data_IF_133366507635
#
_entry.id   IF_133366507635
#
_cell.length_a   1.000
_cell.length_b   1.000
_cell.length_c   1.000
_cell.angle_alpha   90.00
_cell.angle_beta   90.00
_cell.angle_gamma   90.00
#
_symmetry.space_group_name_H-M   'P 1'
#
loop_
_entity.id
_entity.type
_entity.pdbx_description
1 polymer ?
#
# COMPACT_ATOMS: atom_id res chain seq x y z
N UNK A 1 27.97 -18.84 -55.07
CA UNK A 1 26.14 -18.00 -54.20
C UNK A 1 26.66 -16.88 -53.63
N UNK A 2 26.37 -16.09 -54.47
CA UNK A 2 26.18 -14.73 -54.14
C UNK A 2 25.09 -14.26 -53.06
N UNK A 3 25.43 -13.32 -52.04
CA UNK A 3 24.75 -13.35 -50.94
C UNK A 3 24.32 -11.80 -51.42
N UNK A 4 23.56 -11.37 -51.79
CA UNK A 4 23.04 -9.93 -51.66
C UNK A 4 22.47 -9.36 -50.50
N UNK A 5 23.17 -8.23 -50.62
CA UNK A 5 23.45 -7.32 -48.93
C UNK A 5 22.37 -6.37 -49.42
N UNK A 6 20.90 -6.72 -48.53
CA UNK A 6 19.95 -5.46 -48.83
C UNK A 6 20.36 -4.24 -48.05
N UNK A 7 20.30 -2.99 -48.58
CA UNK A 7 20.52 -1.77 -48.08
C UNK A 7 19.01 -1.30 -47.98
N UNK A 8 19.43 -0.78 -46.37
CA UNK A 8 17.76 -0.07 -45.76
C UNK A 8 18.10 1.44 -45.90
N UNK A 9 17.02 1.93 -46.48
CA UNK A 9 16.78 3.59 -46.71
C UNK A 9 16.76 3.95 -45.71
N UNK A 10 17.78 5.19 -45.19
CA UNK A 10 17.27 5.79 -43.78
C UNK A 10 16.45 7.08 -43.85
N UNK A 11 15.37 6.43 -42.74
CA UNK A 11 14.23 7.36 -42.89
C UNK A 11 14.66 8.62 -43.06
N UNK A 12 14.14 9.75 -43.25
CA UNK A 12 14.43 11.18 -42.99
C UNK A 12 14.09 11.56 -42.03
N UNK A 13 15.03 12.51 -41.07
CA UNK A 13 14.46 13.40 -40.28
C UNK A 13 13.67 14.97 -40.78
N UNK A 14 12.08 14.25 -40.45
CA UNK A 14 11.16 15.55 -40.79
C UNK A 14 11.22 16.35 -39.63
N UNK A 15 12.04 17.74 -39.47
CA UNK A 15 11.99 18.75 -38.90
C UNK A 15 10.50 19.23 -38.04
N UNK A 16 9.80 18.82 -37.43
CA UNK A 16 8.46 19.21 -36.86
C UNK A 16 9.16 20.96 -36.31
N UNK A 17 8.10 21.74 -36.93
CA UNK A 17 8.33 23.22 -36.50
C UNK A 17 7.37 23.34 -35.04
N UNK A 18 8.51 23.92 -34.30
CA UNK A 18 7.61 24.27 -33.08
C UNK A 18 6.24 25.40 -32.87
N UNK A 19 5.71 24.89 -32.01
CA UNK A 19 4.50 25.92 -32.04
C UNK A 19 4.83 27.40 -31.26
N UNK A 20 4.55 28.07 -31.52
CA UNK A 20 4.53 29.39 -31.27
C UNK A 20 4.43 29.39 -29.18
N UNK A 21 5.29 29.40 -28.47
CA UNK A 21 5.40 29.84 -27.37
C UNK A 21 4.53 30.89 -27.13
N UNK A 22 2.93 31.01 -27.09
CA UNK A 22 2.38 32.14 -26.64
C UNK A 22 3.59 32.70 -25.19
N UNK A 23 3.31 33.77 -24.96
CA UNK A 23 3.98 34.55 -24.12
C UNK A 23 2.58 34.63 -22.76
N UNK A 24 2.94 34.02 -21.58
CA UNK A 24 2.44 34.07 -20.19
C UNK A 24 2.17 35.84 -20.41
N UNK A 25 0.58 36.24 -20.69
CA UNK A 25 -0.03 37.22 -20.03
C UNK A 25 0.66 37.46 -18.38
N UNK A 26 1.17 38.55 -17.99
CA UNK A 26 1.51 39.28 -16.66
C UNK A 26 0.00 39.23 -15.37
N UNK A 27 0.35 38.23 -14.50
CA UNK A 27 -0.63 38.42 -13.54
C UNK A 27 -0.57 39.83 -12.86
N UNK A 28 -1.49 40.25 -12.82
CA UNK A 28 -1.58 41.62 -11.75
C UNK A 28 -1.24 41.53 -10.59
N UNK A 29 -0.11 42.33 -9.96
CA UNK A 29 -0.15 42.01 -8.59
C UNK A 29 -1.20 42.43 -7.60
N UNK A 30 -2.08 41.64 -7.05
CA UNK A 30 -3.27 41.48 -5.99
C UNK A 30 -2.18 41.86 -4.75
N UNK A 31 -1.95 43.64 -4.36
CA UNK A 31 -2.21 44.03 -3.70
C UNK A 31 -3.10 44.11 -2.00
N UNK A 32 -2.93 44.13 -1.40
CA UNK A 32 -4.23 44.16 0.22
C UNK A 32 -4.79 42.84 0.44
N UNK A 33 -4.38 42.12 1.27
CA UNK A 33 -5.51 42.03 2.40
C UNK A 33 -4.68 41.64 3.69
N UNK A 34 -4.33 42.46 4.69
CA UNK A 34 -4.07 41.65 5.93
C UNK A 34 -5.00 40.86 6.58
N UNK A 35 -4.67 39.72 6.56
CA UNK A 35 -5.52 38.82 7.24
C UNK A 35 -4.89 38.60 9.33
N UNK A 36 -6.03 39.12 10.12
CA UNK A 36 -6.19 39.42 11.41
C UNK A 36 -5.94 37.71 11.31
N UNK A 37 -4.34 37.14 12.10
CA UNK A 37 -4.38 35.89 12.94
C UNK A 37 -4.81 36.03 13.82
N UNK A 38 -6.52 35.73 13.95
CA UNK A 38 -7.19 35.30 15.21
C UNK A 38 -6.67 34.05 15.88
N UNK A 39 -6.79 33.78 16.61
CA UNK A 39 -5.99 33.11 17.88
C UNK A 39 -6.62 31.99 17.98
N UNK A 40 -6.86 31.11 16.98
CA UNK A 40 -8.01 29.93 17.43
C UNK A 40 -6.61 28.94 18.47
N UNK A 41 -7.14 28.86 19.80
CA UNK A 41 -6.97 27.58 20.60
C UNK A 41 -7.40 25.92 19.98
N UNK A 42 -6.25 25.47 20.12
CA UNK A 42 -7.15 24.07 19.63
C UNK A 42 -7.48 23.64 20.76
N UNK A 43 -8.74 23.15 20.97
CA UNK A 43 -9.69 22.23 21.86
C UNK A 43 -9.31 20.93 21.58
N UNK A 44 -8.46 20.77 23.01
CA UNK A 44 -7.98 19.78 23.20
C UNK A 44 -9.40 18.54 23.18
N UNK A 45 -9.63 17.76 22.51
CA UNK A 45 -10.81 16.96 22.62
C UNK A 45 -10.82 15.63 23.37
N UNK A 46 -11.26 15.23 24.38
CA UNK A 46 -10.51 14.02 25.00
C UNK A 46 -11.04 12.97 24.40
N UNK A 47 -10.03 12.03 24.09
CA UNK A 47 -10.21 10.59 23.02
C UNK A 47 -10.36 9.92 24.44
N UNK A 48 -12.19 9.57 24.31
CA UNK A 48 -12.42 8.67 25.19
C UNK A 48 -11.74 7.33 24.66
N UNK A 49 -11.21 6.92 25.40
CA UNK A 49 -10.30 5.57 25.43
C UNK A 49 -11.27 4.25 25.41
N UNK A 50 -11.87 4.05 24.30
CA UNK A 50 -12.36 2.73 23.56
C UNK A 50 -10.85 1.24 24.21
N UNK A 51 -10.82 1.16 25.67
CA UNK A 51 -10.35 -0.22 26.03
C UNK A 51 -10.81 -1.60 25.23
N UNK A 52 -10.81 -2.47 24.67
CA UNK A 52 -11.41 -3.40 24.08
C UNK A 52 -11.16 -4.44 23.26
N UNK A 53 -9.42 -4.84 23.42
CA UNK A 53 -8.99 -6.08 22.15
C UNK A 53 -7.49 -6.58 22.66
N UNK A 54 -8.23 -7.55 23.95
CA UNK A 54 -6.89 -8.74 23.87
C UNK A 54 -6.54 -9.02 22.69
N UNK A 55 -5.81 -8.41 22.16
CA UNK A 55 -4.72 -9.09 21.36
C UNK A 55 -3.63 -9.73 21.60
N UNK A 56 -3.67 -11.21 21.26
CA UNK A 56 -2.52 -12.38 21.24
C UNK A 56 -1.30 -11.77 21.42
N UNK A 57 -0.67 -12.14 22.49
CA UNK A 57 0.73 -11.38 22.88
C UNK A 57 1.54 -11.66 21.96
N UNK A 58 2.32 -10.77 21.33
CA UNK A 58 3.54 -10.04 21.26
C UNK A 58 4.64 -10.21 22.12
N UNK A 59 5.31 -11.20 22.71
CA UNK A 59 6.32 -11.26 23.70
C UNK A 59 6.89 -9.78 23.79
N UNK A 60 6.63 -8.92 24.92
CA UNK A 60 7.52 -8.17 25.06
C UNK A 60 8.82 -8.81 25.27
N UNK A 61 9.66 -7.99 24.74
CA UNK A 61 11.19 -8.52 25.51
C UNK A 61 11.48 -7.42 26.64
N UNK A 62 12.05 -7.95 28.11
CA UNK A 62 12.10 -7.54 29.03
C UNK A 62 13.06 -5.98 29.04
N UNK A 63 12.47 -4.71 29.28
CA UNK A 63 12.80 -3.68 29.00
C UNK A 63 14.29 -3.44 29.55
N UNK A 64 15.29 -3.32 28.85
CA UNK A 64 16.95 -2.96 28.92
C UNK A 64 17.02 -1.91 29.44
N UNK A 65 17.67 -2.49 30.82
CA UNK A 65 18.27 -1.81 32.02
C UNK A 65 18.82 -0.66 31.57
N UNK A 66 19.02 1.00 31.42
CA UNK A 66 19.68 1.84 31.22
C UNK A 66 19.25 2.64 30.21
N UNK A 67 18.39 1.98 29.22
CA UNK A 67 17.75 2.57 28.25
C UNK A 67 16.59 3.74 28.31
N UNK A 68 16.53 5.06 27.71
CA UNK A 68 15.50 5.83 27.79
C UNK A 68 14.01 5.10 26.67
N UNK A 69 13.56 4.44 27.70
CA UNK A 69 12.35 3.76 26.65
C UNK A 69 11.08 5.34 26.44
N UNK A 70 10.13 4.65 25.90
CA UNK A 70 9.59 6.00 25.00
C UNK A 70 9.69 6.95 24.02
N UNK A 71 11.46 6.48 23.26
CA UNK A 71 11.46 7.25 22.21
C UNK A 71 11.78 6.92 21.24
N UNK A 72 11.89 7.16 20.11
CA UNK A 72 12.32 6.63 18.70
C UNK A 72 13.35 6.19 18.58
N UNK A 73 14.42 6.68 19.49
CA UNK A 73 16.56 5.76 19.89
C UNK A 73 16.34 5.00 20.91
N UNK A 74 15.25 4.85 21.62
CA UNK A 74 15.15 3.31 22.24
C UNK A 74 14.87 1.97 20.99
N UNK A 75 13.63 2.46 19.89
CA UNK A 75 13.18 1.34 18.88
C UNK A 75 14.30 1.31 18.19
N UNK A 76 15.29 2.55 17.79
CA UNK A 76 15.90 2.15 16.10
C UNK A 76 17.58 2.08 16.89
N UNK A 77 18.14 2.70 17.70
CA UNK A 77 19.50 2.38 18.51
C UNK A 77 19.36 1.06 19.31
N UNK A 78 18.90 0.95 20.07
CA UNK A 78 18.84 -0.16 21.41
C UNK A 78 18.22 -0.48 21.30
N UNK A 79 17.27 -1.21 20.13
CA UNK A 79 16.33 -2.18 19.48
C UNK A 79 15.39 -2.27 20.50
N UNK A 80 14.76 -1.86 21.52
CA UNK A 80 13.57 -2.18 22.03
C UNK A 80 12.57 -2.62 21.51
N UNK A 81 12.12 -3.04 22.00
CA UNK A 81 10.45 -3.69 20.99
C UNK A 81 9.23 -3.43 21.95
N UNK A 82 9.37 -2.93 23.27
CA UNK A 82 8.54 -2.26 23.81
C UNK A 82 7.73 -1.54 23.22
N UNK A 83 5.95 -1.44 24.14
CA UNK A 83 5.03 -1.05 23.44
C UNK A 83 5.33 0.95 23.48
N UNK A 84 5.95 1.32 24.39
CA UNK A 84 6.41 2.55 24.71
C UNK A 84 7.20 3.09 23.38
N UNK A 85 8.14 2.14 22.84
CA UNK A 85 9.14 2.54 22.14
C UNK A 85 8.94 2.19 20.84
N UNK A 86 7.84 1.15 20.72
CA UNK A 86 6.64 0.81 19.11
C UNK A 86 5.84 2.56 19.38
N UNK A 87 5.25 2.69 19.81
CA UNK A 87 4.14 4.16 20.11
C UNK A 87 4.57 5.18 19.82
N UNK A 88 6.21 5.70 20.57
CA UNK A 88 6.83 6.58 20.34
C UNK A 88 7.19 6.30 17.98
N UNK A 89 8.30 5.63 18.14
CA UNK A 89 8.50 5.26 16.60
C UNK A 89 7.26 5.51 15.58
N UNK A 90 5.96 4.58 15.82
CA UNK A 90 4.66 4.80 14.90
C UNK A 90 4.09 6.24 15.14
N UNK A 91 4.29 7.08 16.11
CA UNK A 91 4.10 8.74 16.43
C UNK A 91 4.93 9.33 15.22
N UNK A 92 6.41 8.74 15.49
CA UNK A 92 7.25 9.58 14.75
C UNK A 92 7.17 9.60 12.99
N UNK A 93 6.48 8.12 12.53
CA UNK A 93 6.55 7.77 11.41
C UNK A 93 5.20 8.51 10.55
N UNK A 94 4.16 9.06 11.30
CA UNK A 94 2.89 9.68 11.40
C UNK A 94 3.34 11.14 11.00
N UNK A 95 4.33 11.37 12.06
CA UNK A 95 4.60 13.14 11.74
C UNK A 95 5.17 13.40 10.69
N UNK A 96 6.70 12.28 10.42
CA UNK A 96 7.29 12.02 9.11
C UNK A 96 6.02 12.36 7.86
N UNK A 97 4.89 11.48 7.95
CA UNK A 97 4.46 11.45 6.42
C UNK A 97 4.16 12.46 6.55
N UNK A 98 3.45 13.09 7.40
CA UNK A 98 2.24 14.53 7.55
C UNK A 98 3.55 15.26 6.73
N UNK A 99 4.47 15.45 7.54
CA UNK A 99 5.32 16.49 7.06
C UNK A 99 5.66 16.20 5.63
N UNK A 100 5.66 15.21 5.28
CA UNK A 100 6.02 14.95 3.70
C UNK A 100 4.88 15.30 2.96
N UNK A 101 3.58 15.13 3.28
CA UNK A 101 2.49 15.58 2.74
C UNK A 101 2.55 16.89 2.45
N UNK A 102 2.61 17.54 4.04
CA UNK A 102 2.71 19.52 3.99
C UNK A 102 3.95 19.98 3.02
N UNK A 103 4.66 18.95 2.12
CA UNK A 103 5.54 19.86 1.81
C UNK A 103 7.19 20.54 2.42
N UNK A 104 6.70 20.17 3.76
CA UNK A 104 7.62 20.68 5.10
C UNK A 104 8.82 19.91 4.88
N UNK A 105 9.33 18.54 4.30
CA UNK A 105 10.18 17.93 3.91
C UNK A 105 10.88 18.40 2.76
N UNK A 106 12.13 19.30 2.61
CA UNK A 106 13.03 19.57 1.89
C UNK A 106 13.76 18.62 1.13
N UNK A 107 13.02 18.29 -0.31
CA UNK A 107 13.97 17.49 -0.78
C UNK A 107 14.99 18.26 -1.22
N UNK A 108 16.28 17.05 -0.88
CA UNK A 108 17.82 17.37 -1.39
C UNK A 108 17.92 17.83 -2.87
N UNK A 109 17.86 18.76 -3.95
CA UNK A 109 17.71 18.35 -5.54
C UNK A 109 18.91 18.28 -5.97
N UNK A 110 20.07 18.56 -5.06
CA UNK A 110 21.17 18.79 -6.21
C UNK A 110 22.29 17.87 -4.84
N UNK A 111 21.87 16.92 -4.05
CA UNK A 111 22.82 15.92 -3.41
C UNK A 111 23.85 15.76 -4.07
N UNK A 112 24.89 15.24 -4.44
CA UNK A 112 25.86 14.84 -5.35
C UNK A 112 25.83 13.29 -5.44
N UNK A 113 25.46 13.16 -4.50
CA UNK A 113 24.96 11.45 -4.25
C UNK A 113 23.55 10.95 -4.81
N UNK A 114 22.92 12.08 -5.81
CA UNK A 114 21.56 11.88 -6.16
C UNK A 114 22.00 11.76 -7.80
N UNK A 115 21.38 10.40 -8.07
CA UNK A 115 21.88 9.09 -9.38
C UNK A 115 20.26 10.20 -10.16
N UNK A 116 21.16 11.09 -11.45
CA UNK A 116 19.95 11.17 -12.24
C UNK A 116 19.45 10.17 -13.08
N UNK A 117 18.12 10.28 -13.86
CA UNK A 117 17.54 9.47 -14.17
C UNK A 117 16.92 9.99 -15.41
N UNK A 118 16.69 9.01 -16.63
CA UNK A 118 16.56 9.64 -17.74
C UNK A 118 14.59 8.90 -17.85
N UNK A 119 13.75 9.75 -18.53
CA UNK A 119 12.47 9.42 -18.20
C UNK A 119 11.56 9.92 -19.40
N UNK A 120 11.54 8.93 -20.19
CA UNK A 120 10.69 9.53 -21.41
C UNK A 120 11.64 10.55 -22.42
N UNK A 121 13.12 10.33 -22.54
CA UNK A 121 13.67 10.86 -22.99
C UNK A 121 14.35 12.50 -22.09
N UNK A 122 13.66 13.04 -20.77
CA UNK A 122 13.75 13.88 -20.03
C UNK A 122 14.98 13.46 -19.06
N UNK A 123 16.01 13.73 -18.83
CA UNK A 123 17.19 14.00 -17.91
C UNK A 123 16.62 14.63 -16.64
N UNK A 124 16.40 14.05 -15.64
CA UNK A 124 15.85 14.62 -14.25
C UNK A 124 17.25 14.43 -13.31
N UNK A 125 17.44 15.70 -12.23
CA UNK A 125 18.77 15.44 -11.55
C UNK A 125 18.43 14.14 -10.74
N UNK A 126 16.91 13.67 -10.20
CA UNK A 126 16.77 13.36 -9.09
C UNK A 126 15.54 12.25 -9.35
N UNK A 127 15.03 10.79 -8.98
CA UNK A 127 14.04 10.25 -8.74
C UNK A 127 13.08 11.18 -8.39
N UNK A 128 12.69 12.07 -7.07
CA UNK A 128 11.99 12.53 -6.30
C UNK A 128 11.58 13.46 -7.49
N UNK A 129 12.45 14.52 -8.35
CA UNK A 129 12.64 15.26 -9.33
C UNK A 129 11.31 14.56 -10.22
N UNK A 130 11.74 13.45 -10.85
CA UNK A 130 11.26 12.84 -11.84
C UNK A 130 9.61 12.43 -11.39
N UNK A 131 9.89 12.01 -10.06
CA UNK A 131 8.50 11.70 -9.30
C UNK A 131 7.19 12.76 -9.08
N UNK A 132 7.69 13.63 -8.82
CA UNK A 132 7.21 15.20 -9.03
C UNK A 132 6.92 15.94 -10.10
N UNK A 133 7.44 15.77 -10.95
CA UNK A 133 7.19 16.08 -12.66
C UNK A 133 6.37 15.36 -13.01
N UNK A 134 6.18 13.72 -12.98
CA UNK A 134 5.42 12.91 -13.30
C UNK A 134 4.06 12.61 -12.13
N UNK A 135 3.97 13.43 -11.61
CA UNK A 135 2.71 12.87 -10.10
C UNK A 135 2.37 11.52 -9.91
N UNK A 136 3.75 10.82 -9.44
CA UNK A 136 4.02 9.82 -8.68
C UNK A 136 4.53 9.36 -8.37
N UNK A 137 4.80 8.22 -7.43
CA UNK A 137 5.31 8.45 -5.91
C UNK A 137 6.88 7.63 -6.79
N UNK A 138 7.89 8.57 -5.94
CA UNK A 138 9.24 8.34 -6.24
C UNK A 138 9.36 6.37 -6.17
N UNK A 139 9.03 5.53 -4.95
CA UNK A 139 9.31 4.27 -5.06
C UNK A 139 9.10 3.65 -6.29
N UNK A 140 7.88 3.96 -7.01
CA UNK A 140 7.26 3.65 -8.32
C UNK A 140 8.48 3.84 -9.45
N UNK A 141 8.94 4.98 -9.76
CA UNK A 141 10.14 4.93 -10.39
C UNK A 141 11.26 4.30 -9.77
N UNK A 142 11.65 4.14 -8.96
CA UNK A 142 13.11 3.01 -8.90
C UNK A 142 12.59 1.21 -8.57
N UNK A 143 11.37 1.62 -8.04
CA UNK A 143 10.94 -0.44 -9.03
C UNK A 143 11.13 -0.54 -10.50
N UNK A 144 10.25 0.58 -11.39
CA UNK A 144 10.79 0.29 -12.63
C UNK A 144 12.44 0.58 -13.06
N UNK A 145 13.07 1.12 -12.31
CA UNK A 145 14.44 1.17 -12.66
C UNK A 145 15.19 -0.40 -12.29
N UNK A 146 14.94 -0.57 -11.51
CA UNK A 146 15.15 -2.12 -10.50
C UNK A 146 14.69 -3.34 -11.88
N UNK A 147 13.61 -3.18 -11.71
CA UNK A 147 13.29 -4.31 -12.81
C UNK A 147 13.25 -4.73 -14.08
N UNK A 148 13.24 -3.16 -14.61
CA UNK A 148 13.44 -3.01 -16.22
C UNK A 148 14.37 -2.47 -16.93
N UNK A 149 15.21 -1.52 -15.72
CA UNK A 149 16.30 -0.79 -16.22
C UNK A 149 15.71 0.25 -17.10
N UNK A 150 14.79 0.62 -17.07
CA UNK A 150 14.72 2.26 -17.63
C UNK A 150 12.97 2.61 -17.12
N UNK A 151 12.65 3.72 -16.92
CA UNK A 151 11.33 4.62 -16.04
C UNK A 151 10.59 4.61 -16.99
N UNK A 152 10.68 5.02 -18.49
CA UNK A 152 9.65 5.72 -19.31
C UNK A 152 8.54 4.90 -18.99
N UNK A 153 8.07 4.15 -18.54
CA UNK A 153 6.82 3.23 -18.28
C UNK A 153 6.18 3.81 -16.89
N UNK A 154 6.75 4.71 -16.28
CA UNK A 154 6.21 5.13 -14.74
C UNK A 154 5.31 6.55 -15.35
N UNK A 155 3.91 5.80 -14.32
CA UNK A 155 2.81 7.11 -14.69
C UNK A 155 1.77 6.75 -15.63
N UNK A 156 2.17 5.39 -16.92
CA UNK A 156 1.40 5.91 -18.36
C UNK A 156 0.13 4.79 -17.48
N UNK A 157 -0.27 4.43 -16.38
CA UNK A 157 -1.45 3.48 -16.42
C UNK A 157 -1.54 2.54 -16.63
N UNK A 158 -0.46 1.82 -18.08
CA UNK A 158 -0.59 0.33 -18.17
C UNK A 158 -0.57 -0.12 -17.69
N UNK A 159 0.12 -0.50 -15.93
CA UNK A 159 -0.84 -1.60 -15.31
C UNK A 159 -1.44 -0.40 -14.38
N UNK A 160 -2.53 -0.55 -14.45
CA UNK A 160 -4.00 0.17 -14.22
C UNK A 160 -3.55 -0.41 -12.23
N UNK A 161 -4.47 0.95 -10.74
CA UNK A 161 -4.05 -0.30 -9.85
C UNK A 161 -5.03 -1.92 -10.02
N UNK A 162 -4.09 -2.47 -9.18
CA UNK A 162 -3.96 -3.53 -9.38
C UNK A 162 -5.71 -3.86 -8.86
N UNK A 163 -6.72 -4.05 -10.00
CA UNK A 163 -7.96 -4.38 -9.66
C UNK A 163 -7.79 -5.21 -8.07
N UNK A 164 -8.27 -4.90 -7.10
CA UNK A 164 -8.54 -5.97 -6.43
C UNK A 164 -9.25 -6.83 -6.58
N UNK A 165 -9.20 -7.99 -6.95
CA UNK A 165 -9.70 -9.15 -7.72
C UNK A 165 -10.29 -9.41 -6.54
N UNK A 166 -11.77 -8.50 -6.48
CA UNK A 166 -12.32 -8.94 -5.36
C UNK A 166 -12.97 -10.23 -5.81
N UNK A 167 -12.40 -11.06 -4.57
CA UNK A 167 -12.38 -12.97 -5.43
C UNK A 167 -13.87 -13.53 -4.62
N UNK A 168 -15.00 -12.74 -5.63
CA UNK A 168 -15.69 -13.08 -5.36
C UNK A 168 -15.97 -14.38 -4.93
N UNK A 169 -16.61 -15.15 -3.69
CA UNK A 169 -16.02 -16.11 -3.02
C UNK A 169 -17.42 -17.44 -3.97
N UNK A 170 -16.11 -18.46 -4.54
CA UNK A 170 -16.96 -19.13 -5.18
C UNK A 170 -17.75 -20.56 -4.64
N UNK A 171 -18.91 -20.51 -5.37
CA UNK A 171 -20.10 -20.98 -4.28
C UNK A 171 -19.42 -22.70 -4.11
N UNK A 172 -19.74 -23.12 -3.36
CA UNK A 172 -19.58 -24.72 -2.98
C UNK A 172 -20.13 -25.40 -2.19
N UNK A 173 -20.27 -27.03 -2.94
CA UNK A 173 -21.01 -28.38 -2.26
C UNK A 173 -20.43 -28.83 -1.38
N UNK A 174 -21.03 -28.81 -0.46
CA UNK A 174 -20.69 -29.87 0.45
C UNK A 174 -21.75 -30.42 1.48
N UNK A 175 -21.06 -32.12 1.33
CA UNK A 175 -22.49 -33.05 1.41
C UNK A 175 -24.01 -32.97 0.92
N UNK A 176 -23.88 -32.00 -0.68
CA UNK A 176 -25.34 -32.15 -0.99
C UNK A 176 -25.67 -30.42 -1.12
N UNK A 177 -25.21 -30.18 -0.13
CA UNK A 177 -25.86 -28.86 0.19
C UNK A 177 -24.53 -27.92 -0.38
N UNK A 178 -25.35 -26.73 -1.07
CA UNK A 178 -24.48 -25.27 -1.72
C UNK A 178 -24.36 -24.15 -0.40
N UNK A 179 -23.33 -23.12 -0.66
CA UNK A 179 -23.16 -22.53 0.06
C UNK A 179 -22.71 -21.43 -0.91
N UNK A 180 -22.98 -20.08 -0.89
CA UNK A 180 -22.38 -18.95 -1.47
C UNK A 180 -21.03 -18.76 -1.21
N UNK A 181 -19.89 -19.33 -0.13
CA UNK A 181 -18.48 -19.24 0.25
C UNK A 181 -18.08 -20.09 0.93
N UNK A 182 -17.01 -20.26 0.97
CA UNK A 182 -16.25 -21.54 2.37
C UNK A 182 -16.32 -20.97 3.62
N UNK A 183 -16.14 -19.59 3.53
CA UNK A 183 -16.49 -18.89 4.79
C UNK A 183 -17.81 -18.69 5.53
N UNK A 184 -18.67 -18.75 4.85
CA UNK A 184 -20.25 -19.03 4.94
C UNK A 184 -20.75 -20.33 5.77
N UNK A 185 -20.05 -21.92 4.75
CA UNK A 185 -20.27 -22.99 5.29
C UNK A 185 -19.45 -22.86 6.18
N UNK A 186 -18.20 -22.36 6.71
CA UNK A 186 -17.58 -22.27 7.70
C UNK A 186 -18.08 -21.94 9.15
N UNK A 187 -18.39 -20.50 9.10
CA UNK A 187 -19.44 -19.84 9.98
C UNK A 187 -20.63 -20.82 10.32
N UNK A 188 -21.42 -21.67 9.02
CA UNK A 188 -22.34 -21.97 9.52
C UNK A 188 -21.90 -23.63 10.30
N UNK A 189 -21.20 -23.87 10.19
CA UNK A 189 -21.10 -25.57 11.08
C UNK A 189 -19.92 -24.81 12.31
N UNK A 190 -19.33 -23.76 12.29
CA UNK A 190 -18.20 -23.64 13.59
C UNK A 190 -17.12 -24.10 13.25
N UNK A 191 -16.60 -24.07 12.25
CA UNK A 191 -15.20 -24.68 12.12
C UNK A 191 -14.77 -23.54 11.13
N UNK A 192 -13.11 -23.56 11.40
CA UNK A 192 -11.85 -22.84 10.61
C UNK A 192 -12.03 -22.45 9.43
N UNK A 193 -12.32 -21.78 8.87
CA UNK A 193 -12.41 -21.38 7.38
C UNK A 193 -10.92 -21.76 6.42
N UNK A 194 -9.97 -21.32 7.37
CA UNK A 194 -8.62 -21.64 6.70
C UNK A 194 -8.27 -23.18 6.59
N UNK A 195 -8.89 -23.83 7.69
CA UNK A 195 -8.82 -25.51 7.49
C UNK A 195 -9.63 -25.98 6.94
N UNK A 196 -11.09 -26.06 7.14
CA UNK A 196 -11.98 -25.87 5.21
C UNK A 196 -11.46 -25.62 3.85
N UNK A 197 -10.55 -24.66 3.93
CA UNK A 197 -10.32 -24.49 2.29
C UNK A 197 -8.76 -25.53 2.36
N UNK A 198 -8.25 -25.50 3.10
CA UNK A 198 -6.89 -26.62 2.99
C UNK A 198 -7.53 -27.88 3.00
N UNK A 199 -8.23 -28.83 3.95
CA UNK A 199 -8.99 -29.61 3.22
C UNK A 199 -9.81 -30.07 1.87
N UNK A 200 -10.49 -29.18 1.63
CA UNK A 200 -11.25 -28.98 0.11
C UNK A 200 -9.97 -29.13 -0.86
N UNK A 201 -8.71 -28.39 -0.51
CA UNK A 201 -7.77 -27.98 -1.67
C UNK A 201 -7.07 -29.67 -1.99
N UNK A 202 -6.95 -30.47 -0.40
CA UNK A 202 -6.48 -31.69 -0.28
C UNK A 202 -7.21 -32.78 -0.74
N UNK A 203 -8.47 -32.69 -0.89
CA UNK A 203 -9.46 -33.38 -0.38
C UNK A 203 -9.70 -33.75 0.97
N UNK A 204 -11.04 -34.52 1.00
CA UNK A 204 -11.40 -34.83 2.26
C UNK A 204 -11.18 -36.19 2.76
N UNK A 205 -10.07 -36.49 3.84
CA UNK A 205 -10.04 -37.68 4.97
C UNK A 205 -11.26 -37.88 5.11
N UNK A 206 -11.50 -39.64 5.06
CA UNK A 206 -12.92 -39.99 5.21
C UNK A 206 -13.70 -39.81 6.61
N UNK A 207 -12.94 -39.96 7.81
CA UNK A 207 -12.77 -39.03 8.91
C UNK A 207 -13.44 -38.11 9.36
N UNK A 208 -12.72 -36.91 8.45
CA UNK A 208 -13.29 -35.62 8.24
C UNK A 208 -14.49 -35.25 7.63
N UNK A 209 -14.41 -35.93 6.63
CA UNK A 209 -16.16 -36.05 5.93
C UNK A 209 -17.37 -36.68 7.07
N UNK A 210 -17.33 -37.39 7.93
CA UNK A 210 -18.09 -37.56 8.88
C UNK A 210 -17.83 -36.48 9.72
N UNK A 211 -17.09 -36.23 10.49
CA UNK A 211 -16.83 -34.78 11.36
C UNK A 211 -17.44 -33.47 10.82
N UNK A 212 -17.50 -32.95 9.38
CA UNK A 212 -18.57 -32.39 8.55
C UNK A 212 -19.85 -32.67 8.32
N UNK A 213 -20.26 -33.91 8.49
CA UNK A 213 -21.42 -34.26 8.30
C UNK A 213 -22.45 -34.01 9.51
N UNK A 214 -21.86 -34.45 10.72
CA UNK A 214 -22.18 -34.42 12.20
C UNK A 214 -21.91 -32.69 12.46
N UNK A 215 -21.47 -32.14 11.75
CA UNK A 215 -21.73 -30.25 12.30
C UNK A 215 -22.66 -29.48 11.76
N UNK A 216 -22.65 -30.33 10.56
CA UNK A 216 -23.82 -29.57 9.65
C UNK A 216 -25.29 -30.71 9.57
N UNK A 217 -25.46 -31.18 10.67
CA UNK A 217 -26.50 -31.83 11.10
C UNK A 217 -26.77 -31.30 12.64
N UNK A 218 -25.90 -30.86 13.08
CA UNK A 218 -25.73 -29.86 14.46
C UNK A 218 -26.23 -28.73 14.21
N UNK A 219 -25.56 -27.91 13.15
CA UNK A 219 -25.92 -26.43 12.92
C UNK A 219 -27.46 -26.55 12.61
N UNK A 220 -28.19 -27.58 11.88
CA UNK A 220 -29.17 -27.43 11.19
C UNK A 220 -30.14 -27.46 12.44
N UNK A 221 -29.60 -28.46 13.45
CA UNK A 221 -30.98 -28.56 14.82
C UNK A 221 -30.97 -27.42 15.62
N UNK A 222 -29.89 -26.44 15.45
CA UNK A 222 -30.03 -25.30 16.21
C UNK A 222 -30.79 -24.17 15.32
N UNK A 223 -30.24 -24.30 14.04
CA UNK A 223 -31.24 -23.27 13.16
C UNK A 223 -32.92 -23.58 13.11
N UNK A 224 -32.91 -24.82 13.00
CA UNK A 224 -34.52 -25.27 13.72
C UNK A 224 -35.24 -24.64 15.08
N UNK A 225 -34.35 -24.93 15.80
CA UNK A 225 -34.16 -24.32 17.50
C UNK A 225 -34.62 -22.83 17.56
N UNK A 226 -33.53 -22.13 16.61
CA UNK A 226 -34.12 -20.89 16.87
C UNK A 226 -35.02 -20.00 15.89
N UNK A 227 -35.38 -21.31 15.02
CA UNK A 227 -37.01 -20.92 14.37
C UNK A 227 -38.27 -20.90 14.69
N UNK A 228 -38.48 -21.85 15.51
CA UNK A 228 -39.46 -22.08 16.43
C UNK A 228 -39.69 -21.19 18.00
#
# INVERSE_FOLDING_TARGET
MQTGFVQNPRRGSGGVAGPDRKEPALIPSASGDAFQMGSLKPAADPVESLTGGEGVGAKASAPISGVQHGTSNGYGRYGCRCDACRAAETARQRDFRQRQREGRVKHRTHDPNTVPVLVRGKLYPSISAAASALGISGPSISHQLQRYGCADRAGLGLFGPRVRCNHKAKPVKIHGREFPSIAAAARFMGVSPTHLYRSLKHGFAPTYSEFLLRQLMQADARKRRSAA
#
